data_IF_973389440100
#
_entry.id   IF_973389440100
#
_cell.length_a   1.000
_cell.length_b   1.000
_cell.length_c   1.000
_cell.angle_alpha   90.00
_cell.angle_beta   90.00
_cell.angle_gamma   90.00
#
_symmetry.space_group_name_H-M   'P 1'
#
loop_
_entity.id
_entity.type
_entity.pdbx_description
1 polymer ?
#
# COMPACT_ATOMS: atom_id res chain seq x y z
N UNK A 1 12.84 -42.87 -23.60
CA UNK A 1 12.04 -43.78 -23.53
C UNK A 1 10.62 -42.50 -23.03
N UNK A 2 9.39 -42.84 -23.45
CA UNK A 2 8.15 -41.77 -23.40
C UNK A 2 8.05 -41.82 -22.08
N UNK A 3 8.21 -40.63 -21.00
CA UNK A 3 7.84 -40.33 -19.42
C UNK A 3 6.33 -40.76 -19.29
N UNK A 4 6.13 -41.99 -18.55
CA UNK A 4 4.60 -42.40 -17.94
C UNK A 4 4.10 -41.53 -16.83
N UNK A 5 3.26 -40.31 -17.20
CA UNK A 5 2.88 -39.32 -16.10
C UNK A 5 2.34 -39.96 -15.18
N UNK A 6 1.46 -40.81 -15.52
CA UNK A 6 0.76 -41.84 -14.20
C UNK A 6 1.72 -42.46 -12.61
N UNK A 7 2.51 -42.77 -13.66
CA UNK A 7 4.14 -43.40 -12.93
C UNK A 7 5.03 -42.64 -11.93
N UNK A 8 5.07 -41.23 -12.50
CA UNK A 8 5.35 -40.10 -12.36
C UNK A 8 5.09 -40.04 -11.00
N UNK A 9 3.82 -39.88 -11.47
CA UNK A 9 2.81 -39.51 -9.84
C UNK A 9 2.54 -40.30 -8.95
N UNK A 10 2.69 -41.07 -9.07
CA UNK A 10 2.50 -42.48 -8.61
C UNK A 10 1.15 -43.44 -8.40
N UNK A 11 -0.03 -42.66 -9.08
CA UNK A 11 -1.55 -43.38 -9.50
C UNK A 11 -1.53 -44.16 -10.58
N UNK A 12 -2.75 -44.64 -10.37
CA UNK A 12 -3.66 -45.75 -11.53
C UNK A 12 -4.26 -44.78 -12.59
N UNK A 13 -4.08 -45.52 -13.52
CA UNK A 13 -4.63 -44.97 -14.47
C UNK A 13 -5.56 -44.15 -14.70
N UNK A 14 -6.91 -44.92 -13.48
CA UNK A 14 -8.29 -44.85 -13.58
C UNK A 14 -8.20 -43.64 -12.11
N UNK A 15 -7.29 -42.91 -11.32
CA UNK A 15 -7.63 -42.25 -10.90
C UNK A 15 -8.14 -41.10 -10.65
N UNK A 16 -8.94 -40.89 -9.77
CA UNK A 16 -10.04 -39.70 -9.74
C UNK A 16 -9.26 -38.26 -9.73
N UNK A 17 -9.99 -37.18 -10.07
CA UNK A 17 -9.38 -35.63 -10.10
C UNK A 17 -8.58 -35.25 -9.01
N UNK A 18 -9.47 -35.38 -7.77
CA UNK A 18 -9.19 -35.45 -6.30
C UNK A 18 -8.19 -36.22 -5.61
N UNK A 19 -7.67 -37.35 -5.94
CA UNK A 19 -6.98 -37.89 -5.53
C UNK A 19 -5.40 -37.87 -6.16
N UNK A 20 -5.76 -37.49 -7.98
CA UNK A 20 -4.54 -36.56 -8.33
C UNK A 20 -4.38 -35.93 -7.90
N UNK A 21 -4.96 -34.68 -7.26
CA UNK A 21 -4.41 -33.55 -6.45
C UNK A 21 -3.57 -33.65 -5.09
N UNK A 22 -4.40 -35.02 -4.76
CA UNK A 22 -3.42 -35.09 -3.27
C UNK A 22 -1.62 -35.77 -3.87
N UNK A 23 -2.26 -36.78 -4.37
CA UNK A 23 -0.81 -37.41 -5.10
C UNK A 23 0.68 -36.03 -5.52
N UNK A 24 -0.15 -34.88 -6.51
CA UNK A 24 0.56 -33.76 -6.51
C UNK A 24 0.98 -33.27 -5.67
N UNK A 25 0.05 -32.82 -4.73
CA UNK A 25 0.34 -31.98 -3.30
C UNK A 25 1.74 -32.93 -2.80
N UNK A 26 1.46 -34.40 -2.36
CA UNK A 26 2.76 -35.22 -1.46
C UNK A 26 4.01 -34.77 -2.13
N UNK A 27 3.83 -35.08 -3.75
CA UNK A 27 5.15 -35.32 -4.27
C UNK A 27 5.62 -33.48 -4.32
N UNK A 28 4.93 -32.74 -4.53
CA UNK A 28 5.60 -31.31 -4.92
C UNK A 28 5.76 -31.05 -3.67
N UNK A 29 5.63 -31.07 -2.36
CA UNK A 29 5.99 -30.49 -1.01
C UNK A 29 7.41 -31.93 -0.50
N UNK A 30 7.68 -32.68 -0.84
CA UNK A 30 8.37 -33.58 -1.06
C UNK A 30 9.72 -33.02 -1.71
N UNK A 31 9.44 -32.75 -2.94
CA UNK A 31 10.60 -32.74 -4.40
C UNK A 31 10.56 -30.86 -4.07
N UNK A 32 10.30 -30.16 -3.49
CA UNK A 32 9.99 -28.58 -3.61
C UNK A 32 11.70 -28.10 -3.10
N UNK A 33 12.30 -27.30 -4.28
CA UNK A 33 13.35 -26.78 -4.38
C UNK A 33 14.11 -26.40 -3.09
N UNK A 34 13.12 -25.89 -2.35
CA UNK A 34 13.46 -24.85 -0.81
C UNK A 34 13.33 -25.95 0.32
N UNK A 35 13.34 -27.20 0.34
CA UNK A 35 13.53 -27.86 1.35
C UNK A 35 14.94 -28.97 1.31
N UNK A 36 15.51 -29.21 2.24
CA UNK A 36 16.15 -29.92 2.80
C UNK A 36 16.26 -31.66 2.42
N UNK A 37 17.16 -31.42 0.56
CA UNK A 37 16.78 -32.65 -0.02
C UNK A 37 15.61 -32.62 -1.04
N UNK A 38 15.40 -31.16 -1.63
CA UNK A 38 14.20 -31.26 -2.71
C UNK A 38 15.37 -31.47 -3.94
N UNK A 39 14.50 -32.05 -4.89
CA UNK A 39 15.13 -31.77 -6.34
C UNK A 39 14.63 -31.31 -7.11
N UNK A 40 15.15 -30.53 -7.57
CA UNK A 40 14.48 -29.73 -8.88
C UNK A 40 13.76 -30.54 -10.28
N UNK A 41 14.72 -31.70 -10.83
CA UNK A 41 14.23 -31.93 -11.87
C UNK A 41 13.21 -32.77 -11.58
N UNK A 42 13.00 -33.71 -10.37
CA UNK A 42 11.94 -34.56 -10.23
C UNK A 42 10.52 -33.17 -10.02
N UNK A 43 10.78 -32.40 -9.17
CA UNK A 43 9.76 -31.44 -9.19
C UNK A 43 8.85 -30.95 -10.47
N UNK A 44 9.87 -30.58 -11.41
CA UNK A 44 9.67 -30.52 -13.09
C UNK A 44 8.56 -31.54 -13.72
N UNK A 45 9.20 -32.48 -13.41
CA UNK A 45 8.35 -33.94 -13.54
C UNK A 45 7.21 -34.56 -13.44
N UNK A 46 7.02 -33.98 -11.81
CA UNK A 46 5.82 -33.74 -11.29
C UNK A 46 4.89 -33.00 -11.97
N UNK A 47 5.10 -31.52 -12.04
CA UNK A 47 4.53 -30.35 -12.49
C UNK A 47 4.00 -30.42 -14.09
N UNK A 48 4.62 -31.73 -14.61
CA UNK A 48 4.38 -31.59 -16.16
C UNK A 48 3.47 -32.51 -16.18
N UNK A 49 3.44 -34.01 -15.45
CA UNK A 49 2.68 -34.74 -14.91
C UNK A 49 1.43 -34.70 -14.56
N UNK A 50 1.40 -33.73 -13.04
CA UNK A 50 0.20 -33.01 -13.13
C UNK A 50 -0.35 -32.20 -14.10
N UNK A 51 0.01 -31.34 -14.84
CA UNK A 51 -0.54 -30.22 -15.70
C UNK A 51 -1.12 -31.11 -16.62
N UNK A 52 -0.59 -32.59 -17.18
CA UNK A 52 -1.09 -33.10 -18.31
C UNK A 52 -2.34 -33.76 -18.23
N UNK A 53 -2.45 -34.53 -16.95
CA UNK A 53 -3.19 -34.74 -16.89
C UNK A 53 -4.25 -34.40 -15.33
N UNK A 54 -4.67 -33.51 -15.34
CA UNK A 54 -5.65 -32.43 -14.35
C UNK A 54 -6.15 -32.22 -15.45
N UNK A 55 -5.91 -31.86 -16.70
CA UNK A 55 -6.96 -31.07 -17.81
C UNK A 55 -7.64 -32.30 -18.46
N UNK A 56 -8.61 -32.67 -18.56
CA UNK A 56 -9.43 -33.66 -19.25
C UNK A 56 -8.95 -34.32 -20.46
N UNK A 57 -9.01 -32.54 -21.47
CA UNK A 57 -8.79 -32.86 -23.01
C UNK A 57 -7.46 -33.34 -22.95
N UNK A 58 -6.38 -32.72 -22.29
CA UNK A 58 -5.20 -33.36 -22.22
C UNK A 58 -4.66 -34.58 -21.64
N UNK A 59 -5.28 -35.15 -20.63
CA UNK A 59 -5.38 -36.64 -20.26
C UNK A 59 -5.63 -37.37 -21.16
N UNK A 60 -6.97 -37.14 -22.03
CA UNK A 60 -7.60 -37.94 -23.22
C UNK A 60 -6.63 -38.11 -24.11
N UNK A 61 -5.56 -37.09 -24.21
CA UNK A 61 -5.21 -37.35 -25.94
C UNK A 61 -3.45 -37.98 -25.21
N UNK A 62 -3.26 -37.60 -23.98
CA UNK A 62 -2.37 -38.25 -23.57
C UNK A 62 -2.61 -40.04 -23.26
N UNK A 63 -3.74 -40.41 -22.95
CA UNK A 63 -4.58 -41.40 -22.78
C UNK A 63 -4.30 -42.19 -24.50
N UNK A 64 -4.40 -41.43 -25.46
CA UNK A 64 -5.06 -42.28 -26.75
C UNK A 64 -3.68 -41.89 -27.52
N UNK A 65 -2.49 -40.80 -27.66
CA UNK A 65 -1.34 -40.82 -27.99
C UNK A 65 -0.46 -41.29 -27.40
N UNK A 66 -0.04 -41.29 -26.17
CA UNK A 66 1.21 -41.19 -25.47
C UNK A 66 2.07 -40.00 -25.33
N UNK A 67 1.23 -38.95 -25.83
CA UNK A 67 2.05 -37.77 -26.20
C UNK A 67 1.05 -36.38 -25.79
N UNK A 68 0.90 -35.27 -25.59
CA UNK A 68 0.38 -34.15 -25.57
C UNK A 68 0.45 -33.27 -27.04
N UNK A 69 -0.48 -33.13 -27.68
CA UNK A 69 0.19 -32.03 -29.06
C UNK A 69 -0.06 -30.26 -27.87
N UNK A 70 0.80 -30.28 -27.61
CA UNK A 70 1.31 -28.39 -27.77
C UNK A 70 1.43 -28.09 -29.03
N UNK A 71 -0.04 -26.98 -29.42
CA UNK A 71 0.42 -26.67 -30.79
C UNK A 71 1.34 -25.45 -30.99
N UNK A 72 2.46 -26.28 -31.56
CA UNK A 72 3.38 -25.75 -32.28
C UNK A 72 4.11 -26.24 -33.70
N UNK A 73 3.52 -26.02 -34.78
CA UNK A 73 4.13 -26.24 -36.05
C UNK A 73 5.98 -26.89 -35.85
N UNK A 74 6.04 -27.69 -37.09
CA UNK A 74 7.26 -28.01 -36.77
C UNK A 74 8.30 -26.48 -37.27
N UNK A 75 9.23 -26.66 -36.28
CA UNK A 75 10.17 -25.79 -36.38
C UNK A 75 10.37 -24.77 -35.31
N UNK A 76 12.00 -25.39 -34.15
CA UNK A 76 12.07 -24.04 -33.52
C UNK A 76 12.61 -24.76 -32.22
N UNK A 77 14.34 -25.59 -32.49
CA UNK A 77 14.95 -25.48 -31.69
C UNK A 77 15.28 -24.33 -30.52
N UNK A 78 15.05 -24.65 -29.01
CA UNK A 78 15.92 -24.03 -28.52
C UNK A 78 14.77 -22.61 -27.95
N UNK A 79 14.08 -22.62 -26.56
CA UNK A 79 13.52 -22.09 -26.15
C UNK A 79 13.34 -22.88 -24.54
N UNK A 80 14.06 -22.50 -23.66
CA UNK A 80 14.35 -22.57 -22.48
C UNK A 80 13.25 -21.57 -22.00
N UNK A 81 13.23 -22.32 -20.69
CA UNK A 81 12.31 -21.68 -19.65
C UNK A 81 13.16 -21.16 -18.45
N UNK A 82 13.65 -20.16 -18.86
CA UNK A 82 14.18 -19.15 -18.24
C UNK A 82 13.29 -17.84 -17.72
N UNK A 83 12.31 -18.09 -17.56
CA UNK A 83 11.46 -17.01 -16.99
C UNK A 83 10.83 -17.44 -15.74
N UNK A 84 11.08 -18.03 -14.48
CA UNK A 84 10.92 -18.42 -13.40
C UNK A 84 11.78 -18.23 -12.27
N UNK A 85 12.94 -17.48 -12.22
CA UNK A 85 13.88 -17.17 -11.36
C UNK A 85 13.88 -16.64 -10.56
N UNK A 86 12.10 -15.53 -10.47
CA UNK A 86 12.35 -14.44 -9.68
C UNK A 86 11.08 -14.35 -8.50
N UNK A 87 10.51 -15.60 -7.95
CA UNK A 87 9.84 -15.71 -7.36
C UNK A 87 10.22 -16.15 -5.60
N UNK A 88 11.10 -15.55 -5.16
CA UNK A 88 11.69 -16.60 -4.02
C UNK A 88 11.19 -15.19 -2.94
N UNK A 89 10.60 -15.79 -2.08
CA UNK A 89 10.37 -14.99 -0.52
C UNK A 89 9.00 -14.52 0.05
N UNK A 90 8.82 -14.89 0.64
CA UNK A 90 7.54 -14.84 1.80
C UNK A 90 6.02 -15.20 1.35
N UNK A 91 5.81 -16.43 2.19
CA UNK A 91 4.42 -16.50 3.52
C UNK A 91 2.88 -16.85 2.37
N UNK A 92 3.05 -17.87 1.23
CA UNK A 92 1.71 -18.20 1.10
C UNK A 92 1.12 -18.91 2.08
N UNK A 93 0.80 -18.95 2.90
CA UNK A 93 -0.44 -19.33 3.50
C UNK A 93 -1.91 -18.85 3.25
N UNK A 94 -2.29 -19.71 2.31
CA UNK A 94 -4.08 -19.38 1.84
C UNK A 94 -4.26 -18.54 0.17
N UNK A 95 -3.57 -18.61 -0.45
CA UNK A 95 -3.74 -18.30 -1.78
C UNK A 95 -4.13 -19.47 -2.52
N UNK A 96 -5.51 -19.93 -3.31
CA UNK A 96 -5.59 -20.86 -4.40
C UNK A 96 -4.70 -20.46 -5.75
N UNK A 97 -3.89 -21.50 -5.60
CA UNK A 97 -2.89 -21.70 -6.74
C UNK A 97 -3.59 -21.46 -7.66
N UNK A 98 -4.95 -22.00 -8.26
CA UNK A 98 -5.61 -22.15 -9.05
C UNK A 98 -6.06 -20.75 -9.75
N UNK A 99 -6.51 -19.22 -9.61
CA UNK A 99 -6.57 -18.47 -9.81
C UNK A 99 -5.33 -17.85 -10.38
N UNK A 100 -3.85 -18.28 -9.51
CA UNK A 100 -2.80 -17.27 -10.65
C UNK A 100 -2.37 -17.78 -11.63
N UNK A 101 -2.54 -19.07 -11.90
CA UNK A 101 -2.18 -20.28 -12.69
C UNK A 101 -3.50 -19.90 -14.26
N UNK A 102 -4.65 -19.61 -13.60
CA UNK A 102 -5.77 -19.56 -14.87
C UNK A 102 -5.47 -18.36 -15.58
N UNK A 103 -4.64 -16.88 -14.88
CA UNK A 103 -4.24 -15.72 -15.73
C UNK A 103 -2.78 -15.71 -16.62
N UNK A 104 -2.06 -16.58 -16.03
CA UNK A 104 -0.57 -16.62 -16.87
C UNK A 104 -0.67 -17.77 -17.82
N UNK A 105 -1.25 -18.56 -17.92
CA UNK A 105 -1.08 -19.83 -18.95
C UNK A 105 -2.60 -20.39 -19.11
N UNK A 106 -3.75 -19.25 -19.59
CA UNK A 106 -4.65 -19.60 -20.33
C UNK A 106 -4.83 -18.45 -21.30
N UNK A 107 -3.49 -18.31 -22.11
CA UNK A 107 -3.51 -17.48 -23.21
C UNK A 107 -4.40 -18.10 -24.19
N UNK A 108 -5.20 -17.85 -24.39
CA UNK A 108 -6.50 -18.36 -25.67
C UNK A 108 -7.71 -18.35 -25.14
N UNK A 109 -8.67 -17.62 -24.95
CA UNK A 109 -9.91 -17.50 -25.49
C UNK A 109 -10.75 -18.25 -23.90
N UNK A 110 -10.31 -17.51 -22.80
CA UNK A 110 -11.47 -17.51 -22.03
C UNK A 110 -11.85 -16.27 -21.61
N UNK A 111 -13.19 -15.78 -21.95
CA UNK A 111 -13.66 -14.37 -22.26
C UNK A 111 -14.53 -14.33 -20.49
N UNK A 112 -13.44 -14.05 -19.71
CA UNK A 112 -13.77 -13.72 -18.88
C UNK A 112 -14.82 -12.29 -19.03
N UNK A 113 -16.03 -12.28 -19.09
CA UNK A 113 -16.97 -11.27 -19.28
C UNK A 113 -17.48 -11.03 -17.84
N UNK A 114 -16.57 -10.59 -17.17
CA UNK A 114 -17.01 -9.92 -15.70
C UNK A 114 -17.13 -8.50 -16.76
N UNK A 115 -17.86 -7.56 -16.52
CA UNK A 115 -17.75 -6.43 -16.36
C UNK A 115 -16.43 -5.72 -15.65
N UNK A 116 -15.21 -5.63 -16.11
CA UNK A 116 -13.85 -4.87 -15.49
C UNK A 116 -14.65 -3.45 -15.19
N UNK A 117 -14.78 -3.30 -13.78
CA UNK A 117 -15.12 -1.74 -13.31
C UNK A 117 -14.24 -0.97 -13.63
N UNK A 118 -14.21 -0.21 -14.68
CA UNK A 118 -12.97 1.33 -14.74
C UNK A 118 -13.07 1.51 -13.63
N UNK A 119 -11.77 2.00 -13.18
CA UNK A 119 -11.11 2.81 -11.58
C UNK A 119 -10.28 4.00 -12.17
N UNK A 120 -11.32 5.14 -11.38
CA UNK A 120 -9.99 5.99 -11.38
C UNK A 120 -8.34 6.29 -11.35
N UNK A 121 -8.16 6.96 -11.76
CA UNK A 121 -6.75 7.43 -11.50
C UNK A 121 -6.36 7.64 -9.70
N UNK A 122 -5.41 7.05 -8.70
CA UNK A 122 -5.10 7.51 -7.71
C UNK A 122 -4.26 8.98 -7.42
N UNK A 123 -4.79 9.93 -6.75
CA UNK A 123 -4.53 10.79 -6.58
C UNK A 123 -3.07 11.66 -5.17
N UNK A 124 -1.83 11.45 -5.56
CA UNK A 124 -1.10 11.61 -4.23
C UNK A 124 -0.67 13.51 -4.45
N UNK A 125 -0.70 13.27 -3.02
CA UNK A 125 -0.18 15.04 -2.84
C UNK A 125 0.43 15.14 -1.05
N UNK A 126 1.48 16.36 -1.16
CA UNK A 126 1.95 16.46 0.01
C UNK A 126 1.51 17.48 0.58
N UNK A 127 1.66 17.40 2.32
CA UNK A 127 0.80 18.16 2.84
C UNK A 127 1.98 18.79 4.17
N UNK A 128 2.42 19.78 4.89
CA UNK A 128 3.12 20.01 5.70
C UNK A 128 2.62 20.51 7.18
N UNK A 129 2.72 19.22 8.19
CA UNK A 129 2.18 19.81 9.33
C UNK A 129 2.89 20.32 10.17
N UNK A 130 2.65 21.21 11.11
CA UNK A 130 3.41 21.59 12.12
C UNK A 130 3.71 20.50 13.25
N UNK A 131 5.01 20.52 14.13
CA UNK A 131 5.21 19.58 14.90
C UNK A 131 4.34 19.05 15.78
N UNK A 132 3.43 20.31 16.76
CA UNK A 132 2.42 19.98 17.68
C UNK A 132 1.67 19.26 16.90
N UNK A 133 1.03 19.86 15.73
CA UNK A 133 -0.01 18.98 14.61
C UNK A 133 0.07 17.47 14.38
N UNK A 134 1.80 16.82 14.33
CA UNK A 134 1.90 16.07 14.12
C UNK A 134 1.51 15.12 15.63
N UNK A 135 1.67 15.61 16.56
CA UNK A 135 1.51 14.99 17.78
C UNK A 135 0.15 14.84 18.02
N UNK A 136 -0.64 16.14 18.12
CA UNK A 136 -1.78 16.17 18.66
C UNK A 136 -2.94 15.34 18.10
N UNK A 137 -2.85 15.50 16.29
CA UNK A 137 -3.62 15.33 15.57
C UNK A 137 -4.36 16.57 14.83
N UNK A 138 -4.96 16.54 13.32
CA UNK A 138 -5.57 18.20 13.23
C UNK A 138 -6.87 17.52 12.08
N UNK A 139 -7.61 18.34 12.15
CA UNK A 139 -7.94 18.25 10.42
C UNK A 139 -7.71 19.40 9.84
N UNK A 140 -7.42 19.20 8.41
CA UNK A 140 -7.21 20.04 7.28
C UNK A 140 -7.57 19.96 6.69
N UNK A 141 -8.46 21.47 6.14
CA UNK A 141 -9.12 21.29 4.30
C UNK A 141 -7.89 21.98 3.53
N UNK A 142 -7.94 20.96 2.12
CA UNK A 142 -7.29 21.19 0.93
C UNK A 142 -8.04 21.30 -0.46
N UNK A 143 -7.85 21.94 -0.94
CA UNK A 143 -8.18 22.59 -1.85
C UNK A 143 -7.91 21.52 -3.19
N UNK A 144 -8.24 20.67 -3.55
CA UNK A 144 -7.89 20.17 -4.91
C UNK A 144 -8.73 19.70 -6.30
N UNK A 145 -8.05 20.43 -7.45
CA UNK A 145 -8.35 20.09 -8.49
C UNK A 145 -8.31 19.05 -8.96
N UNK A 146 -9.81 18.21 -9.20
CA UNK A 146 -9.73 16.70 -10.18
C UNK A 146 -10.56 16.62 -10.92
N UNK A 147 -10.64 15.75 -11.25
CA UNK A 147 -12.06 14.78 -12.01
C UNK A 147 -12.86 14.12 -11.06
N UNK A 148 -14.43 14.87 -10.50
CA UNK A 148 -15.10 14.51 -9.69
C UNK A 148 -16.57 13.92 -10.23
N UNK A 149 -17.57 13.13 -9.76
CA UNK A 149 -18.55 13.27 -10.54
C UNK A 149 -19.21 14.41 -10.52
N UNK A 150 -20.46 14.55 -11.45
CA UNK A 150 -21.14 15.52 -11.26
C UNK A 150 -22.25 15.80 -10.63
N UNK A 151 -22.39 16.80 -9.42
CA UNK A 151 -23.16 17.37 -8.68
C UNK A 151 -24.71 17.47 -9.22
N UNK A 152 -24.59 17.53 -10.24
CA UNK A 152 -26.21 18.00 -10.76
C UNK A 152 -26.76 16.45 -11.02
N UNK A 153 -26.37 15.29 -11.25
CA UNK A 153 -26.63 14.53 -11.93
C UNK A 153 -26.03 12.89 -11.38
N UNK A 154 -25.10 12.90 -10.26
CA UNK A 154 -24.46 12.08 -9.50
C UNK A 154 -23.82 11.08 -10.22
N UNK A 155 -23.29 11.49 -11.23
CA UNK A 155 -22.70 10.69 -12.22
C UNK A 155 -23.36 9.87 -13.25
N UNK A 156 -24.71 10.17 -12.60
CA UNK A 156 -26.04 9.41 -14.54
C UNK A 156 -25.71 9.71 -15.65
N UNK A 157 -25.10 10.81 -15.62
CA UNK A 157 -24.94 11.72 -17.29
C UNK A 157 -25.95 12.27 -17.72
N UNK A 158 -27.46 11.72 -16.79
CA UNK A 158 -28.55 11.99 -17.26
C UNK A 158 -29.07 13.74 -16.24
N UNK A 159 -30.29 14.03 -17.13
CA UNK A 159 -30.92 15.08 -16.67
C UNK A 159 -31.44 14.51 -15.11
N UNK A 160 -32.09 15.00 -14.32
CA UNK A 160 -32.79 14.33 -13.23
C UNK A 160 -34.04 14.50 -13.64
N UNK A 161 -34.80 13.10 -13.33
CA UNK A 161 -35.80 12.70 -13.77
C UNK A 161 -36.32 12.39 -15.20
N UNK A 162 -35.11 11.89 -16.03
CA UNK A 162 -35.14 11.42 -17.64
C UNK A 162 -34.92 10.27 -17.43
N UNK A 163 -35.84 9.36 -18.26
CA UNK A 163 -35.75 7.93 -18.38
C UNK A 163 -34.14 7.75 -19.59
N UNK A 164 -33.80 6.30 -19.18
CA UNK A 164 -33.21 5.95 -19.75
C UNK A 164 -33.25 5.02 -20.83
N UNK A 165 -32.90 5.21 -22.50
CA UNK A 165 -32.70 4.37 -23.25
C UNK A 165 -31.94 3.67 -23.86
N UNK A 166 -31.83 2.52 -24.40
CA UNK A 166 -30.64 1.44 -24.46
C UNK A 166 -29.91 2.19 -25.75
N UNK A 167 -29.13 1.93 -25.46
CA UNK A 167 -27.97 2.72 -26.61
C UNK A 167 -27.57 1.85 -27.65
N UNK A 168 -28.60 2.71 -28.97
CA UNK A 168 -28.53 1.84 -30.74
C UNK A 168 -27.23 1.61 -30.67
N UNK A 169 -25.82 2.27 -30.54
CA UNK A 169 -24.72 1.96 -31.12
C UNK A 169 -24.36 0.89 -30.64
N UNK A 170 -24.51 0.38 -29.74
CA UNK A 170 -23.35 -0.60 -29.02
C UNK A 170 -24.60 -2.11 -28.43
N UNK A 171 -25.99 -1.61 -28.68
CA UNK A 171 -27.26 -2.58 -28.18
C UNK A 171 -27.05 -2.74 -26.79
N UNK A 172 -26.81 -2.05 -25.89
CA UNK A 172 -26.59 -2.13 -24.88
C UNK A 172 -25.75 -2.98 -24.26
N UNK A 173 -24.61 -3.18 -25.09
CA UNK A 173 -23.41 -3.88 -24.27
C UNK A 173 -22.30 -2.97 -23.80
N UNK A 174 -22.51 -1.50 -24.09
CA UNK A 174 -21.48 -0.84 -23.98
C UNK A 174 -20.09 -0.78 -24.02
N UNK A 175 -19.62 -1.72 -25.16
CA UNK A 175 -18.83 -1.93 -26.02
C UNK A 175 -18.95 -2.33 -27.71
N UNK A 176 -17.50 -1.72 -28.38
CA UNK A 176 -18.49 -2.57 -29.43
C UNK A 176 -17.11 -2.41 -30.35
N UNK A 177 -16.80 -3.99 -30.79
CA UNK A 177 -15.83 -4.46 -31.58
C UNK A 177 -15.78 -3.79 -33.33
N UNK A 178 -14.74 -3.08 -33.18
CA UNK A 178 -13.99 -2.79 -34.61
C UNK A 178 -13.09 -4.04 -35.18
N UNK A 179 -13.52 -4.20 -36.29
CA UNK A 179 -12.30 -4.87 -37.54
C UNK A 179 -11.60 -4.20 -37.99
N UNK A 180 -10.25 -4.58 -37.72
CA UNK A 180 -9.09 -3.67 -38.66
C UNK A 180 -8.75 -4.78 -39.47
N UNK A 181 -8.32 -4.15 -40.58
CA UNK A 181 -7.52 -5.31 -41.62
C UNK A 181 -6.28 -4.67 -41.42
N UNK A 182 -5.45 -5.70 -41.32
CA UNK A 182 -4.01 -5.50 -40.69
C UNK A 182 -2.95 -6.37 -42.05
N UNK A 183 -1.83 -6.13 -42.57
CA UNK A 183 -1.26 -7.00 -43.38
C UNK A 183 -1.06 -8.36 -43.02
N UNK A 184 -1.06 -8.47 -41.43
CA UNK A 184 -1.40 -9.94 -41.08
C UNK A 184 -2.40 -10.54 -40.58
N UNK A 185 -3.94 -10.15 -41.14
CA UNK A 185 -4.89 -10.57 -41.04
C UNK A 185 -5.63 -9.35 -40.19
N UNK A 186 -7.33 -10.09 -39.83
CA UNK A 186 -8.04 -9.41 -39.70
C UNK A 186 -7.94 -9.63 -38.07
N UNK A 187 -7.77 -8.32 -37.22
CA UNK A 187 -7.73 -7.92 -35.72
C UNK A 187 -8.95 -7.38 -35.22
N UNK A 188 -10.07 -8.60 -34.53
CA UNK A 188 -11.14 -7.30 -33.40
C UNK A 188 -10.38 -6.65 -32.57
N UNK A 189 -10.60 -5.65 -32.61
CA UNK A 189 -10.54 -4.62 -31.34
C UNK A 189 -11.66 -4.56 -30.23
N UNK A 190 -11.66 -4.63 -29.06
CA UNK A 190 -13.23 -3.94 -28.35
C UNK A 190 -12.67 -2.58 -27.53
N UNK A 191 -13.26 -1.81 -28.10
CA UNK A 191 -13.44 -0.79 -27.25
C UNK A 191 -14.53 -0.01 -26.63
N UNK A 192 -14.48 0.95 -25.66
CA UNK A 192 -15.63 1.21 -24.76
C UNK A 192 -16.47 1.96 -25.76
N UNK A 193 -17.84 1.91 -26.09
CA UNK A 193 -18.89 2.97 -26.99
C UNK A 193 -18.62 4.24 -26.62
N UNK A 194 -18.30 5.23 -27.49
CA UNK A 194 -18.14 6.28 -27.56
C UNK A 194 -19.70 7.49 -27.29
N UNK A 195 -20.71 6.52 -27.66
CA UNK A 195 -21.74 6.98 -27.05
C UNK A 195 -22.26 6.82 -25.86
N UNK A 196 -22.32 6.17 -25.45
CA UNK A 196 -22.97 5.45 -24.25
C UNK A 196 -21.70 5.65 -23.23
N UNK A 197 -20.24 5.73 -23.24
CA UNK A 197 -19.79 5.33 -22.21
C UNK A 197 -19.17 4.36 -21.15
N UNK A 198 -19.91 3.17 -21.89
CA UNK A 198 -19.39 2.02 -21.42
C UNK A 198 -20.43 1.99 -20.81
N UNK A 199 -21.88 2.65 -20.51
CA UNK A 199 -23.21 2.67 -19.99
C UNK A 199 -23.89 1.33 -20.47
N UNK A 200 -23.96 1.45 -21.71
CA UNK A 200 -24.92 0.51 -22.70
C UNK A 200 -26.50 1.11 -22.85
N UNK A 201 -26.34 2.29 -21.87
CA UNK A 201 -27.86 2.94 -22.60
C UNK A 201 -27.25 4.41 -22.39
N UNK A 202 -28.35 4.91 -23.07
CA UNK A 202 -28.33 6.68 -23.14
C UNK A 202 -29.58 7.64 -22.72
N UNK A 203 -28.84 8.44 -21.64
CA UNK A 203 -30.71 9.40 -21.27
C UNK A 203 -31.82 10.42 -22.54
N UNK A 204 -32.84 10.50 -22.68
CA UNK A 204 -33.37 10.95 -23.18
C UNK A 204 -32.97 12.90 -23.52
N UNK A 205 -32.90 13.16 -22.28
CA UNK A 205 -32.44 14.60 -22.12
C UNK A 205 -30.91 14.36 -20.94
N UNK A 206 -29.95 14.95 -21.92
CA UNK A 206 -28.24 14.76 -21.16
C UNK A 206 -28.61 15.96 -20.00
N UNK A 207 -27.60 15.36 -19.15
CA UNK A 207 -27.04 16.21 -18.18
C UNK A 207 -26.47 18.26 -18.66
N UNK A 208 -26.82 18.66 -18.60
CA UNK A 208 -26.43 20.33 -19.22
C UNK A 208 -25.17 20.47 -18.40
N UNK A 209 -24.87 20.45 -17.18
CA UNK A 209 -23.16 20.38 -16.91
C UNK A 209 -22.04 20.08 -17.23
N UNK A 210 -22.60 18.51 -17.80
CA UNK A 210 -21.63 17.75 -17.64
C UNK A 210 -21.73 16.83 -19.15
N UNK A 211 -22.53 17.67 -20.21
CA UNK A 211 -22.78 17.40 -21.42
C UNK A 211 -23.20 15.53 -21.42
N UNK A 212 -23.56 14.76 -20.40
CA UNK A 212 -24.08 13.90 -20.71
C UNK A 212 -22.80 12.60 -20.31
N UNK A 213 -21.50 13.24 -19.97
CA UNK A 213 -20.64 12.45 -19.51
C UNK A 213 -20.58 11.80 -18.05
N UNK A 214 -21.16 12.56 -17.55
CA UNK A 214 -21.31 12.01 -15.95
C UNK A 214 -20.35 12.97 -14.89
N UNK A 215 -19.42 13.04 -14.99
CA UNK A 215 -18.30 13.68 -14.90
C UNK A 215 -17.49 15.16 -15.10
N UNK A 216 -16.57 15.97 -14.35
CA UNK A 216 -16.41 16.87 -14.53
C UNK A 216 -14.99 17.44 -13.78
N UNK A 217 -14.33 18.59 -14.15
CA UNK A 217 -13.23 18.97 -13.58
C UNK A 217 -13.88 19.88 -12.74
N UNK A 218 -13.87 19.56 -11.67
CA UNK A 218 -13.49 20.88 -10.16
C UNK A 218 -12.82 20.67 -9.80
N UNK A 219 -12.84 22.04 -8.56
CA UNK A 219 -12.09 22.11 -7.43
C UNK A 219 -12.93 21.88 -5.96
N UNK A 220 -12.52 20.78 -5.63
CA UNK A 220 -13.34 20.25 -3.96
C UNK A 220 -12.26 20.23 -3.13
N UNK A 221 -13.31 21.06 -1.78
CA UNK A 221 -12.51 21.18 -0.62
C UNK A 221 -12.86 19.05 -0.33
N UNK A 222 -11.61 19.15 0.33
CA UNK A 222 -11.58 17.40 0.99
C UNK A 222 -10.80 18.18 2.41
N UNK A 223 -11.45 17.54 3.34
CA UNK A 223 -11.58 17.69 4.73
C UNK A 223 -10.33 16.18 5.16
N UNK A 224 -8.96 16.51 5.69
CA UNK A 224 -8.27 15.40 5.65
C UNK A 224 -8.02 15.26 7.12
N UNK A 225 -8.27 13.76 7.76
CA UNK A 225 -7.85 13.98 9.57
C UNK A 225 -6.46 13.30 9.50
N UNK A 226 -5.73 14.17 10.10
CA UNK A 226 -4.87 13.93 10.57
C UNK A 226 -4.81 13.22 11.89
N UNK A 227 -4.29 11.78 12.04
CA UNK A 227 -4.57 10.94 13.28
C UNK A 227 -2.93 11.61 14.32
N UNK A 228 -3.43 11.09 15.71
CA UNK A 228 -2.26 12.01 16.49
C UNK A 228 -1.07 10.65 16.49
N UNK A 229 0.29 11.38 16.86
CA UNK A 229 0.98 11.04 16.59
C UNK A 229 1.60 10.26 15.28
N UNK A 230 0.99 10.71 13.99
CA UNK A 230 2.01 10.85 13.18
C UNK A 230 3.38 10.99 12.28
N UNK A 231 4.10 10.33 12.18
CA UNK A 231 5.48 10.44 11.48
C UNK A 231 5.62 11.01 10.35
N UNK A 232 6.99 11.78 10.07
CA UNK A 232 7.38 12.31 9.13
C UNK A 232 7.57 11.18 8.08
N UNK A 233 7.15 11.70 6.68
CA UNK A 233 7.15 10.54 5.38
C UNK A 233 5.85 9.71 5.64
N UNK A 234 5.18 9.83 6.63
CA UNK A 234 4.22 8.67 6.88
C UNK A 234 2.94 9.31 5.82
N UNK A 235 2.40 7.93 5.10
CA UNK A 235 1.28 8.00 4.03
C UNK A 235 -0.48 8.17 4.57
N UNK A 236 -1.35 8.95 4.27
CA UNK A 236 -2.51 8.24 5.05
C UNK A 236 -3.17 8.27 3.27
N UNK A 237 -3.77 7.58 3.54
CA UNK A 237 -4.68 7.01 2.19
C UNK A 237 -6.06 6.79 2.47
N UNK A 238 -7.31 7.81 1.46
CA UNK A 238 -8.41 8.09 1.83
C UNK A 238 -9.08 7.61 0.16
N UNK A 239 -9.47 6.59 0.83
CA UNK A 239 -10.63 5.82 -0.44
C UNK A 239 -11.82 6.19 -1.14
N UNK A 240 -11.70 6.71 -2.37
CA UNK A 240 -12.63 6.92 -3.31
C UNK A 240 -12.16 8.43 -3.55
N UNK A 241 -11.30 8.84 -2.67
CA UNK A 241 -11.37 10.45 -3.17
C UNK A 241 -10.29 11.21 -4.27
N UNK A 242 -9.61 9.51 -5.15
CA UNK A 242 -8.94 10.38 -6.35
C UNK A 242 -10.29 10.63 -7.27
N UNK A 243 -9.45 10.54 -8.79
CA UNK A 243 -10.28 11.04 -9.41
C UNK A 243 -11.51 10.04 -10.21
N UNK A 244 -12.38 10.81 -10.45
CA UNK A 244 -13.49 9.99 -10.75
C UNK A 244 -13.56 9.47 -12.00
N UNK A 245 -14.05 8.98 -12.50
CA UNK A 245 -13.99 7.48 -13.92
C UNK A 245 -15.53 7.57 -14.31
N UNK A 246 -15.92 7.93 -15.28
CA UNK A 246 -17.74 7.66 -15.61
C UNK A 246 -18.41 6.23 -15.60
N UNK A 247 -18.58 5.96 -14.46
CA UNK A 247 -19.70 4.61 -14.78
C UNK A 247 -18.67 3.69 -13.84
N UNK A 248 -17.69 4.14 -13.21
CA UNK A 248 -16.45 3.31 -13.00
C UNK A 248 -16.62 3.75 -11.18
N UNK A 249 -15.24 2.96 -10.75
CA UNK A 249 -14.81 3.51 -9.61
C UNK A 249 -13.79 4.45 -9.52
N UNK A 250 -14.33 5.55 -8.59
CA UNK A 250 -13.16 6.47 -8.08
C UNK A 250 -11.89 6.18 -8.03
N UNK A 251 -10.21 6.80 -8.35
CA UNK A 251 -9.30 6.00 -7.25
C UNK A 251 -9.10 6.41 -5.76
N UNK A 252 -8.56 6.09 -5.65
CA UNK A 252 -7.95 6.99 -3.59
C UNK A 252 -7.13 8.26 -3.73
N UNK A 253 -6.96 8.45 -2.86
CA UNK A 253 -6.41 9.88 -2.74
C UNK A 253 -4.93 9.52 -1.49
N UNK A 254 -4.04 9.94 -1.78
CA UNK A 254 -2.80 9.09 -0.89
C UNK A 254 -2.14 10.66 -0.68
N UNK A 255 -1.94 10.79 1.17
CA UNK A 255 -1.40 12.44 1.42
C UNK A 255 -0.02 11.64 1.99
N UNK A 256 0.98 12.13 1.68
CA UNK A 256 2.44 12.38 1.94
C UNK A 256 2.60 13.06 3.02
N UNK A 257 2.73 12.78 4.29
CA UNK A 257 3.35 13.77 5.48
C UNK A 257 4.15 14.67 5.65
N UNK A 258 4.58 15.93 5.74
CA UNK A 258 5.86 16.15 6.41
C UNK A 258 5.69 16.97 7.46
N UNK A 259 6.25 16.83 8.57
CA UNK A 259 6.72 17.22 9.64
C UNK A 259 7.41 18.00 9.91
N UNK A 260 7.36 19.43 10.24
CA UNK A 260 8.29 20.66 9.99
C UNK A 260 8.86 20.57 11.49
N UNK A 261 10.43 20.91 11.50
CA UNK A 261 10.87 20.42 13.00
C UNK A 261 10.85 21.56 13.94
N UNK A 262 10.37 21.34 15.14
CA UNK A 262 10.05 22.13 16.53
C UNK A 262 11.38 22.80 16.97
N UNK A 263 11.68 24.12 17.27
CA UNK A 263 13.05 24.38 17.98
C UNK A 263 13.10 23.84 19.21
N UNK A 264 12.63 23.35 20.29
CA UNK A 264 12.95 22.82 21.43
C UNK A 264 12.63 21.66 21.63
N UNK A 265 12.07 20.53 21.13
CA UNK A 265 11.31 19.44 20.94
C UNK A 265 12.12 18.71 19.87
N UNK A 266 12.43 17.17 19.87
CA UNK A 266 12.37 16.05 18.83
C UNK A 266 11.77 15.01 19.23
N UNK A 267 11.18 14.24 18.45
CA UNK A 267 10.52 12.81 18.55
C UNK A 267 11.06 11.62 19.09
N UNK A 268 11.00 10.69 19.48
CA UNK A 268 12.20 9.48 19.84
C UNK A 268 11.24 8.42 19.96
N UNK A 269 10.45 7.91 19.18
CA UNK A 269 9.89 6.64 19.00
C UNK A 269 7.94 7.61 19.43
N UNK A 270 7.65 7.30 20.81
CA UNK A 270 6.73 7.75 21.44
C UNK A 270 6.65 8.55 22.77
N UNK A 271 8.44 8.91 22.69
CA UNK A 271 8.76 10.03 23.69
C UNK A 271 8.67 11.31 22.68
N UNK A 272 8.94 12.41 23.40
CA UNK A 272 9.66 13.79 23.57
C UNK A 272 10.86 14.22 24.18
N UNK A 273 11.79 14.66 23.45
CA UNK A 273 13.02 14.91 23.71
C UNK A 273 13.36 15.92 24.08
N UNK A 274 13.60 16.72 25.17
CA UNK A 274 14.11 18.33 25.15
C UNK A 274 15.71 18.31 25.73
N UNK A 275 16.38 19.26 25.29
CA UNK A 275 17.56 20.01 25.97
C UNK A 275 16.85 21.13 27.41
N UNK A 276 17.57 20.81 28.76
CA UNK A 276 17.41 21.77 29.44
C UNK A 276 18.25 22.65 29.61
N UNK A 277 18.72 23.75 29.48
CA UNK A 277 19.88 24.76 29.78
C UNK A 277 19.52 25.06 31.50
N UNK A 278 20.41 24.27 32.54
CA UNK A 278 20.71 24.38 33.78
C UNK A 278 22.41 25.17 34.17
N UNK A 279 21.67 25.93 35.07
CA UNK A 279 23.18 27.01 35.87
C UNK A 279 24.37 25.96 36.61
N UNK A 280 25.50 26.55 36.53
CA UNK A 280 26.15 25.61 37.28
C UNK A 280 25.66 25.48 38.48
N UNK A 281 25.57 26.45 39.24
CA UNK A 281 25.01 26.29 40.30
C UNK A 281 23.86 25.82 41.04
N UNK A 282 22.86 25.64 39.68
CA UNK A 282 21.65 25.09 40.53
C UNK A 282 21.84 23.98 39.85
N UNK A 283 23.23 22.86 39.37
CA UNK A 283 23.43 21.91 38.91
C UNK A 283 23.59 21.24 40.23
N UNK A 284 24.89 22.11 41.31
CA UNK A 284 25.34 21.58 41.91
C UNK A 284 24.48 21.89 43.48
N UNK A 285 23.15 22.88 43.70
CA UNK A 285 22.59 22.84 44.58
C UNK A 285 21.17 21.79 44.73
N UNK A 286 21.25 21.84 43.17
CA UNK A 286 19.43 21.67 43.09
C UNK A 286 18.97 22.89 42.79
N UNK A 287 17.62 22.67 41.69
CA UNK A 287 17.04 23.92 41.50
C UNK A 287 15.21 23.37 41.29
N UNK A 288 14.28 23.97 40.87
CA UNK A 288 13.23 23.74 39.87
C UNK A 288 13.19 24.91 39.12
N UNK A 289 12.50 24.40 37.87
CA UNK A 289 12.51 24.78 36.42
C UNK A 289 10.92 24.68 36.11
N UNK A 290 10.64 26.15 35.35
CA UNK A 290 9.35 25.51 34.75
C UNK A 290 9.40 25.52 33.61
N UNK A 291 8.99 24.13 32.84
CA UNK A 291 9.07 23.96 31.27
C UNK A 291 7.96 24.07 30.44
N UNK A 292 7.95 24.48 29.34
CA UNK A 292 6.22 24.78 28.62
C UNK A 292 6.25 23.70 28.27
N UNK A 293 5.47 22.51 28.29
CA UNK A 293 5.53 21.55 27.33
C UNK A 293 4.54 21.93 26.23
N UNK A 294 4.78 20.52 25.27
CA UNK A 294 4.07 20.83 24.08
C UNK A 294 2.52 21.27 23.60
N UNK A 295 2.37 21.21 24.49
CA UNK A 295 0.26 21.53 24.52
C UNK A 295 0.60 23.09 25.59
N UNK A 296 1.44 23.70 25.27
CA UNK A 296 1.70 25.21 25.83
C UNK A 296 1.59 25.20 27.46
N UNK A 297 1.36 24.08 28.24
CA UNK A 297 1.78 24.53 30.08
C UNK A 297 2.33 24.44 30.05
N UNK A 298 2.50 25.30 31.29
CA UNK A 298 3.67 25.30 32.10
C UNK A 298 4.00 23.77 33.26
N UNK A 299 4.62 23.30 33.20
CA UNK A 299 5.41 22.33 34.30
C UNK A 299 6.55 22.53 35.11
N UNK A 300 6.09 22.34 35.91
CA UNK A 300 7.74 22.16 37.25
C UNK A 300 8.51 20.98 36.98
N UNK A 301 9.90 21.30 36.77
CA UNK A 301 10.86 19.90 36.35
C UNK A 301 11.60 20.77 37.70
N UNK A 302 12.14 19.53 38.42
CA UNK A 302 12.93 19.43 40.01
C UNK A 302 14.14 18.82 39.50
N UNK A 303 15.10 20.01 39.56
CA UNK A 303 16.53 19.37 39.18
C UNK A 303 17.14 18.91 40.68
N UNK A 304 17.69 17.54 40.78
CA UNK A 304 18.11 16.73 42.31
C UNK A 304 19.42 17.87 41.85
N UNK A 305 19.93 17.71 43.07
CA UNK A 305 21.33 18.27 43.70
C UNK A 305 22.95 17.27 42.87
N UNK A 306 23.47 17.63 42.43
CA UNK A 306 24.92 16.79 41.89
C UNK A 306 24.18 16.42 40.59
N UNK A 307 23.32 16.46 39.79
CA UNK A 307 22.72 16.18 38.73
C UNK A 307 24.29 16.79 37.51
N UNK A 308 24.61 15.63 36.59
CA UNK A 308 25.62 15.50 35.91
C UNK A 308 24.90 16.26 34.49
N UNK A 309 25.96 16.62 33.29
CA UNK A 309 26.02 16.85 32.32
C UNK A 309 25.15 15.50 31.41
N UNK A 310 24.20 15.75 30.34
CA UNK A 310 23.94 14.51 29.92
C UNK A 310 22.74 13.48 30.62
N UNK A 311 22.82 13.62 31.77
CA UNK A 311 21.43 13.30 32.63
C UNK A 311 20.19 13.35 31.90
N UNK A 312 19.16 12.32 32.14
CA UNK A 312 18.11 12.69 31.88
C UNK A 312 16.75 12.72 32.96
N UNK A 313 16.28 13.61 32.70
CA UNK A 313 14.66 13.20 33.51
C UNK A 313 14.04 12.99 32.95
N UNK A 314 12.45 12.32 32.97
CA UNK A 314 11.66 12.16 32.86
C UNK A 314 10.51 12.62 33.52
N UNK A 315 9.54 13.51 32.20
CA UNK A 315 8.17 13.33 32.53
C UNK A 315 6.77 12.77 32.29
N UNK A 316 6.59 12.11 33.08
CA UNK A 316 5.31 10.49 32.46
C UNK A 316 4.22 11.38 31.95
N UNK A 317 3.74 10.07 31.41
CA UNK A 317 2.77 10.48 30.41
C UNK A 317 2.86 12.29 29.51
N UNK A 318 3.63 12.56 29.38
CA UNK A 318 3.92 14.10 28.57
C UNK A 318 3.95 13.84 27.21
N UNK A 319 4.52 12.70 26.64
CA UNK A 319 5.01 12.53 24.89
C UNK A 319 4.12 12.37 24.03
N UNK A 320 4.12 11.57 22.99
CA UNK A 320 3.46 11.37 22.30
C UNK A 320 1.67 10.31 22.61
N UNK A 321 0.61 11.04 22.15
CA UNK A 321 -0.72 10.66 22.39
C UNK A 321 -0.42 9.05 21.84
N UNK A 322 -0.89 7.99 22.23
CA UNK A 322 -0.70 6.72 21.67
C UNK A 322 -2.32 5.76 21.66
N UNK A 323 -2.79 6.23 20.24
CA UNK A 323 -4.62 5.58 20.16
C UNK A 323 -4.68 4.57 19.94
N UNK A 324 -5.18 3.65 21.12
CA UNK A 324 -5.53 2.13 20.92
C UNK A 324 -4.18 1.49 21.48
N UNK A 325 -3.36 1.91 22.27
CA UNK A 325 -2.51 1.25 23.23
C UNK A 325 -2.19 1.86 24.68
N UNK A 326 -2.89 2.46 25.00
CA UNK A 326 -2.80 2.64 26.38
C UNK A 326 -1.96 3.75 26.54
N UNK A 327 -1.07 4.49 27.45
CA UNK A 327 -0.87 5.65 27.79
C UNK A 327 0.46 6.29 26.97
N UNK A 328 0.17 7.72 27.03
CA UNK A 328 1.17 8.60 25.75
C UNK A 328 2.48 8.40 26.67
N UNK A 329 3.70 8.07 25.80
CA UNK A 329 4.77 8.31 26.39
C UNK A 329 5.28 9.67 26.78
N UNK A 330 6.65 9.65 27.43
CA UNK A 330 7.05 10.61 28.26
C UNK A 330 7.92 11.93 27.29
N UNK A 331 7.73 12.77 28.45
CA UNK A 331 9.02 14.00 27.84
C UNK A 331 10.49 13.43 28.74
N UNK A 332 11.21 13.02 27.98
CA UNK A 332 13.10 13.16 28.06
C UNK A 332 13.44 14.26 27.95
N UNK A 333 13.94 14.82 28.94
CA UNK A 333 14.90 16.37 29.41
C UNK A 333 16.46 15.90 29.16
N UNK A 334 16.80 15.97 28.67
CA UNK A 334 18.73 16.13 29.09
C UNK A 334 19.44 17.01 29.66
N UNK A 335 19.59 16.85 30.64
CA UNK A 335 20.44 17.78 31.53
C UNK A 335 21.26 18.45 30.77
N UNK A 336 21.49 20.06 30.28
CA UNK A 336 22.76 20.78 29.69
C UNK A 336 23.07 21.56 30.73
N UNK A 337 24.57 21.34 30.90
CA UNK A 337 25.29 22.02 32.25
C UNK A 337 25.94 23.66 31.57
N UNK A 338 24.88 24.75 32.15
CA UNK A 338 25.35 26.14 31.15
C UNK A 338 26.70 26.47 32.04
N UNK A 339 28.22 26.25 31.71
CA UNK A 339 28.83 27.07 31.88
C UNK A 339 29.35 29.11 31.68
N UNK A 340 29.48 29.83 32.56
CA UNK A 340 29.33 31.17 32.58
C UNK A 340 30.66 31.34 31.80
N UNK A 341 30.71 31.73 30.73
CA UNK A 341 31.89 32.15 29.86
C UNK A 341 32.43 33.48 30.55
N UNK A 342 32.18 34.35 30.93
CA UNK A 342 32.77 35.56 32.10
C UNK A 342 32.42 35.81 33.36
N UNK A 343 33.38 35.45 34.20
CA UNK A 343 33.33 35.54 35.91
C UNK A 343 33.75 37.19 36.16
N UNK A 344 32.56 37.61 36.79
CA UNK A 344 33.22 38.80 37.92
C UNK A 344 34.06 38.55 38.69
N UNK A 345 35.32 39.51 39.21
CA UNK A 345 36.15 39.07 39.95
C UNK A 345 35.82 38.69 41.23
N UNK A 346 34.91 39.32 41.95
CA UNK A 346 34.20 38.44 43.24
C UNK A 346 33.95 36.55 43.16
N UNK A 347 33.40 36.58 41.90
CA UNK A 347 32.98 35.32 41.62
C UNK A 347 33.79 34.17 41.50
N UNK A 348 35.09 34.32 40.67
CA UNK A 348 36.04 34.19 40.98
C UNK A 348 37.23 34.07 41.79
N UNK A 349 37.05 34.49 42.56
CA UNK A 349 37.36 34.20 44.50
C UNK A 349 36.81 33.37 44.87
N UNK A 350 35.36 33.18 44.48
CA UNK A 350 34.69 31.84 45.55
C UNK A 350 34.77 31.00 45.02
N UNK A 351 35.06 31.01 43.60
CA UNK A 351 35.16 29.38 42.57
C UNK A 351 36.97 29.28 43.00
N UNK A 352 37.50 29.87 43.54
CA UNK A 352 39.33 29.48 43.65
C UNK A 352 39.25 29.45 45.72
N UNK A 353 38.42 29.64 46.04
CA UNK A 353 38.09 28.84 47.80
C UNK A 353 37.33 27.25 47.23
N UNK A 354 36.63 27.51 46.56
CA UNK A 354 35.91 25.81 46.49
C UNK A 354 36.60 24.73 45.67
N UNK A 355 37.70 25.63 45.12
CA UNK A 355 38.39 24.69 44.28
C UNK A 355 39.62 24.21 45.54
N UNK A 356 39.50 24.57 47.09
CA UNK A 356 40.60 24.28 48.24
C UNK A 356 39.67 23.38 48.53
N UNK A 357 38.53 22.88 48.43
CA UNK A 357 37.31 22.30 49.17
C UNK A 357 37.25 21.58 48.27
N UNK A 358 37.78 20.87 47.20
CA UNK A 358 37.69 19.94 46.52
C UNK A 358 36.68 19.76 45.44
N UNK A 359 35.98 20.83 45.17
CA UNK A 359 35.35 21.04 44.01
C UNK A 359 35.65 21.86 42.50
#
# INVERSE_FOLDING_TARGET
MPKDFYNILGVDRKVSKDDLKKAFHKLAHQYHPDKKGGNEAKFKEVNEAYQTLSDEKKRREYDTYGHTFNGAGPQGEGGGFEGFGGFGGQGFEGVDLGDIFGDFFGGGYASATGNRVERGRDISIDIELSFEESIFGTQRKVLLGKTSLCDTCGGSGAKPNTKMKKCATCNGKGRVTEMRKSFLGNFSTVHTCNVCYGRGENPEEKCKMCSGIGILKKQEEIAIGVPPGISDGEMLRMSGRGEAVAHGIAGDLYIKVHVKPHALYRREGHNLVMTLDVKLSDALLGATYQVITLDGKAVEVKIPEGVKFGDTLRLKERGVPNPGRGRPGDILIHVNIKTPTRLSGKVKKMIEELRGEGL
#
